data_IF_320662415925
#
_entry.id   IF_320662415925
#
_cell.length_a   1.000
_cell.length_b   1.000
_cell.length_c   1.000
_cell.angle_alpha   90.00
_cell.angle_beta   90.00
_cell.angle_gamma   90.00
#
_symmetry.space_group_name_H-M   'P 1'
#
loop_
_entity.id
_entity.type
_entity.pdbx_description
1 polymer ?
#
# COMPACT_ATOMS: atom_id res chain seq x y z
N UNK A 1 5.11 8.33 -9.37
CA UNK A 1 4.17 8.67 -10.09
C UNK A 1 4.78 8.41 -11.56
N UNK A 2 5.22 8.71 -12.24
CA UNK A 2 6.24 8.54 -13.46
C UNK A 2 6.51 6.98 -13.57
N UNK A 3 7.41 7.38 -12.39
CA UNK A 3 8.20 5.47 -12.41
C UNK A 3 7.00 4.67 -12.43
N UNK A 4 6.33 4.75 -11.21
CA UNK A 4 5.23 3.77 -11.10
C UNK A 4 5.01 3.20 -12.47
N UNK A 5 3.93 4.08 -12.74
CA UNK A 5 2.93 3.57 -14.03
C UNK A 5 4.24 2.92 -15.22
N UNK A 6 5.19 3.69 -15.18
CA UNK A 6 6.25 2.79 -16.46
C UNK A 6 6.71 1.56 -15.86
N UNK A 7 6.99 0.82 -14.94
CA UNK A 7 7.27 -0.01 -14.47
C UNK A 7 6.13 -1.20 -14.29
N UNK A 8 5.36 -0.58 -14.00
CA UNK A 8 3.92 -1.31 -13.74
C UNK A 8 3.43 -1.71 -15.20
N UNK A 9 3.70 -0.92 -16.18
CA UNK A 9 3.29 -1.57 -17.34
C UNK A 9 4.14 -2.42 -18.37
N UNK A 10 5.46 -1.67 -18.16
CA UNK A 10 6.86 -2.67 -18.41
C UNK A 10 6.60 -4.06 -17.91
N UNK A 11 6.20 -4.26 -16.39
CA UNK A 11 6.23 -5.92 -16.02
C UNK A 11 4.53 -6.43 -16.43
N UNK A 12 3.41 -5.67 -16.92
CA UNK A 12 2.06 -6.11 -17.63
C UNK A 12 2.74 -6.78 -19.14
N UNK A 13 3.48 -6.16 -19.96
CA UNK A 13 3.61 -6.32 -21.00
C UNK A 13 4.51 -7.28 -21.23
N UNK A 14 5.42 -7.43 -20.45
CA UNK A 14 6.64 -8.55 -20.26
C UNK A 14 5.88 -10.13 -19.65
N UNK A 15 4.72 -9.82 -18.83
CA UNK A 15 3.88 -11.17 -18.36
C UNK A 15 3.20 -11.38 -19.68
N UNK A 16 2.66 -10.64 -20.59
CA UNK A 16 2.09 -10.65 -21.74
C UNK A 16 2.79 -11.35 -22.96
N UNK A 17 3.73 -10.60 -23.17
CA UNK A 17 4.88 -11.87 -23.55
C UNK A 17 5.59 -12.92 -23.71
N UNK A 18 5.92 -13.38 -22.44
CA UNK A 18 5.86 -14.35 -22.08
C UNK A 18 5.07 -15.40 -21.58
N UNK A 19 3.71 -15.10 -21.42
CA UNK A 19 2.89 -16.20 -21.26
C UNK A 19 2.58 -16.52 -22.98
N UNK A 20 2.18 -15.73 -23.83
CA UNK A 20 2.18 -15.74 -25.61
C UNK A 20 3.19 -16.80 -25.98
N UNK A 21 4.32 -16.10 -25.59
CA UNK A 21 6.04 -17.56 -26.03
C UNK A 21 5.61 -18.64 -25.40
N UNK A 22 5.70 -18.89 -23.78
CA UNK A 22 5.23 -20.25 -23.17
C UNK A 22 4.13 -21.20 -23.55
N UNK A 23 3.38 -20.06 -23.44
CA UNK A 23 2.08 -20.47 -23.89
C UNK A 23 1.64 -22.09 -22.38
N UNK A 24 1.56 -21.82 -21.64
CA UNK A 24 1.24 -22.56 -19.99
C UNK A 24 -0.02 -23.09 -20.50
N UNK A 25 -1.51 -22.61 -20.90
CA UNK A 25 -2.73 -22.78 -21.16
C UNK A 25 -2.59 -24.34 -22.24
N UNK A 26 -3.75 -25.34 -21.68
CA UNK A 26 -3.98 -26.02 -22.75
C UNK A 26 -5.44 -26.72 -22.44
N UNK A 27 -6.24 -26.82 -23.43
CA UNK A 27 -7.74 -27.38 -23.07
C UNK A 27 -7.96 -28.78 -22.56
N UNK A 28 -6.57 -29.71 -22.90
CA UNK A 28 -6.46 -31.02 -21.89
C UNK A 28 -6.20 -30.91 -20.67
N UNK A 29 -5.80 -29.36 -19.89
CA UNK A 29 -5.90 -29.01 -18.85
C UNK A 29 -7.17 -29.04 -17.70
N UNK A 30 -8.02 -28.23 -18.22
CA UNK A 30 -9.06 -28.19 -18.14
C UNK A 30 -9.90 -29.67 -17.77
N UNK A 31 -9.67 -30.61 -18.35
CA UNK A 31 -10.39 -31.93 -18.30
C UNK A 31 -10.01 -32.75 -17.15
N UNK A 32 -8.74 -32.12 -16.46
CA UNK A 32 -7.98 -32.76 -15.39
C UNK A 32 -8.26 -31.97 -13.94
N UNK A 33 -8.83 -30.32 -14.15
CA UNK A 33 -9.08 -29.56 -13.64
C UNK A 33 -10.31 -29.64 -12.78
N UNK A 34 -11.23 -29.88 -13.74
CA UNK A 34 -12.78 -29.58 -13.62
C UNK A 34 -13.36 -28.18 -13.99
N UNK A 35 -14.34 -28.15 -13.42
CA UNK A 35 -15.16 -26.90 -13.87
C UNK A 35 -14.63 -26.31 -12.61
N UNK A 36 -14.24 -25.31 -13.06
CA UNK A 36 -14.27 -24.06 -11.59
C UNK A 36 -15.28 -23.56 -10.87
N UNK A 37 -15.58 -23.12 -9.53
CA UNK A 37 -16.51 -22.94 -8.97
C UNK A 37 -17.34 -21.69 -9.70
N UNK A 38 -18.40 -21.48 -9.51
CA UNK A 38 -19.23 -20.31 -9.45
C UNK A 38 -18.86 -19.41 -8.33
N UNK A 39 -18.34 -18.44 -8.77
CA UNK A 39 -17.76 -16.67 -8.04
C UNK A 39 -19.17 -16.66 -7.24
N UNK A 40 -19.32 -15.92 -6.29
CA UNK A 40 -20.43 -14.71 -6.02
C UNK A 40 -19.83 -13.70 -7.01
N UNK A 41 -21.34 -13.18 -7.11
CA UNK A 41 -20.80 -11.93 -8.31
C UNK A 41 -20.87 -10.60 -7.64
N UNK A 42 -19.13 -10.53 -7.74
CA UNK A 42 -18.71 -9.31 -7.11
C UNK A 42 -18.25 -8.26 -8.66
N UNK A 43 -18.97 -7.58 -9.17
CA UNK A 43 -19.15 -6.68 -9.95
C UNK A 43 -17.93 -5.83 -9.74
N UNK A 44 -17.11 -5.79 -11.64
CA UNK A 44 -16.17 -4.64 -11.69
C UNK A 44 -16.43 -3.41 -10.90
N UNK A 45 -17.65 -3.29 -11.29
CA UNK A 45 -17.58 -2.16 -10.92
C UNK A 45 -17.67 -1.76 -9.59
N UNK A 46 -18.42 -2.44 -8.64
CA UNK A 46 -18.21 -2.19 -6.95
C UNK A 46 -16.71 -2.23 -6.59
N UNK A 47 -16.47 -3.26 -7.00
CA UNK A 47 -14.30 -3.24 -6.47
C UNK A 47 -14.21 -1.72 -7.10
N UNK A 48 -13.89 -1.35 -8.13
CA UNK A 48 -13.43 0.08 -8.61
C UNK A 48 -14.29 1.29 -7.63
N UNK A 49 -15.51 1.37 -7.65
CA UNK A 49 -16.69 2.36 -6.39
C UNK A 49 -15.78 1.96 -5.07
N UNK A 50 -15.63 1.18 -4.53
CA UNK A 50 -15.30 0.35 -2.91
C UNK A 50 -13.47 1.07 -3.18
N UNK A 51 -12.34 0.95 -4.14
CA UNK A 51 -11.49 2.05 -4.65
C UNK A 51 -11.68 3.39 -4.22
N UNK A 52 -12.64 3.75 -4.66
CA UNK A 52 -13.03 5.68 -4.68
C UNK A 52 -13.30 5.76 -2.76
N UNK A 53 -14.10 4.99 -2.73
CA UNK A 53 -14.88 5.17 -1.06
C UNK A 53 -13.88 4.68 -0.29
N UNK A 54 -13.19 3.60 -0.37
CA UNK A 54 -11.78 3.37 0.58
C UNK A 54 -11.37 4.75 0.34
N UNK A 55 -10.39 5.28 -0.60
CA UNK A 55 -9.68 6.67 -0.53
C UNK A 55 -10.40 7.69 0.36
N UNK A 56 -11.61 8.26 0.58
CA UNK A 56 -12.29 8.93 1.22
C UNK A 56 -12.87 8.46 2.57
N UNK A 57 -12.32 7.90 3.46
CA UNK A 57 -12.98 7.18 4.73
C UNK A 57 -13.42 8.22 5.81
N UNK A 58 -15.41 7.75 5.94
CA UNK A 58 -15.84 8.48 6.70
C UNK A 58 -15.44 8.75 8.19
N UNK A 59 -14.60 7.64 8.73
CA UNK A 59 -14.38 7.90 9.51
C UNK A 59 -12.77 7.45 10.20
N UNK A 60 -11.79 7.96 10.06
CA UNK A 60 -10.15 8.07 10.66
C UNK A 60 -9.89 6.54 11.72
N UNK A 61 -10.30 7.11 12.45
CA UNK A 61 -10.90 5.41 13.44
C UNK A 61 -10.59 4.05 12.96
N UNK A 62 -11.85 4.22 12.43
CA UNK A 62 -12.41 3.06 11.82
C UNK A 62 -11.15 2.79 10.83
N UNK A 63 -11.03 3.03 10.10
CA UNK A 63 -10.31 3.71 8.95
C UNK A 63 -8.96 2.55 9.12
N UNK A 64 -8.51 2.51 10.68
CA UNK A 64 -7.37 1.31 11.54
C UNK A 64 -7.66 0.71 11.20
N UNK A 65 -8.61 -0.16 11.26
CA UNK A 65 -9.53 -1.73 11.60
C UNK A 65 -10.39 -2.27 10.77
N UNK A 66 -10.87 -1.32 10.07
CA UNK A 66 -12.07 -1.43 9.04
C UNK A 66 -11.82 -0.75 7.89
N UNK A 67 -12.31 -1.13 6.53
CA UNK A 67 -12.41 -1.32 4.64
C UNK A 67 -14.04 -1.33 4.25
N UNK A 68 -14.12 -0.55 3.63
CA UNK A 68 -15.30 -1.02 3.21
C UNK A 68 -15.69 -1.68 1.17
N UNK A 69 -16.30 -2.55 1.63
CA UNK A 69 -16.55 -3.52 1.00
C UNK A 69 -18.37 -3.64 0.11
N UNK A 70 -18.80 -3.79 -1.16
CA UNK A 70 -19.96 -3.76 -1.34
C UNK A 70 -19.89 -5.40 -1.32
N UNK A 71 -21.18 -6.00 -1.02
CA UNK A 71 -21.20 -7.25 -1.04
C UNK A 71 -22.67 -7.50 -1.57
N UNK A 72 -22.60 -8.55 -2.05
CA UNK A 72 -24.09 -9.11 -2.95
C UNK A 72 -24.91 -10.03 -1.70
N UNK A 73 -26.14 -9.26 -1.04
CA UNK A 73 -27.03 -10.13 -0.13
C UNK A 73 -27.94 -10.72 -0.70
N UNK A 74 -28.15 -11.64 -0.38
CA UNK A 74 -29.95 -12.41 -0.52
C UNK A 74 -30.95 -12.18 0.19
N UNK A 75 -31.79 -10.83 -0.09
CA UNK A 75 -32.84 -10.32 0.70
C UNK A 75 -33.87 -11.43 0.17
N UNK A 76 -34.50 -12.05 1.09
CA UNK A 76 -35.64 -12.46 0.80
C UNK A 76 -37.04 -11.59 0.84
N UNK A 77 -37.55 -10.89 -0.16
CA UNK A 77 -38.15 -9.74 -0.92
C UNK A 77 -39.57 -10.72 -0.72
N UNK A 78 -41.05 -10.51 -0.18
CA UNK A 78 -42.13 -10.91 -0.36
C UNK A 78 -42.58 -9.44 -1.68
N UNK A 79 -43.27 -10.39 -2.42
CA UNK A 79 -43.59 -9.34 -3.63
C UNK A 79 -45.39 -8.91 -2.85
N UNK A 80 -44.82 -7.20 -3.36
CA UNK A 80 -45.68 -6.17 -2.67
C UNK A 80 -47.05 -6.16 -3.78
N UNK A 81 -48.12 -6.70 -3.40
CA UNK A 81 -49.43 -6.93 -4.27
C UNK A 81 -49.96 -5.73 -4.32
N UNK A 82 -49.99 -4.34 -4.97
CA UNK A 82 -50.72 -3.78 -4.84
C UNK A 82 -51.92 -3.86 -6.44
N UNK A 83 -52.82 -4.63 -5.95
CA UNK A 83 -53.96 -4.91 -6.56
C UNK A 83 -54.30 -3.26 -6.74
N UNK A 84 -54.34 -3.07 -8.27
CA UNK A 84 -55.17 -2.06 -8.52
C UNK A 84 -56.13 -3.02 -9.40
N UNK A 85 -57.47 -2.64 -7.87
CA UNK A 85 -59.16 -3.07 -8.24
C UNK A 85 -59.76 -2.21 -8.85
N UNK A 86 -59.66 -2.78 -10.06
CA UNK A 86 -60.52 -2.25 -11.23
C UNK A 86 -61.22 -3.54 -11.65
N UNK A 87 -61.30 -4.10 -10.66
CA UNK A 87 -62.76 -4.64 -10.96
C UNK A 87 -63.89 -4.95 -10.01
N UNK A 88 -64.65 -4.95 -10.91
CA UNK A 88 -66.44 -4.82 -10.24
C UNK A 88 -66.34 -6.22 -9.02
N UNK A 89 -67.45 -5.78 -8.33
CA UNK A 89 -67.83 -6.52 -7.06
C UNK A 89 -68.26 -7.80 -7.25
N UNK A 90 -68.14 -8.69 -8.23
CA UNK A 90 -68.97 -10.24 -8.84
C UNK A 90 -67.81 -10.84 -8.76
N UNK A 91 -66.20 -10.66 -8.73
CA UNK A 91 -65.11 -11.08 -8.74
C UNK A 91 -64.32 -11.60 -7.66
N UNK A 92 -65.15 -10.94 -6.45
CA UNK A 92 -64.42 -11.63 -4.89
C UNK A 92 -65.18 -12.37 -4.63
N UNK A 93 -66.29 -12.93 -4.57
CA UNK A 93 -66.95 -14.34 -4.09
C UNK A 93 -66.83 -15.50 -4.39
N UNK A 94 -65.60 -15.50 -5.78
CA UNK A 94 -65.01 -16.48 -6.20
C UNK A 94 -63.68 -16.99 -6.03
N UNK A 95 -62.59 -15.84 -5.40
CA UNK A 95 -61.32 -16.12 -5.29
C UNK A 95 -61.22 -16.52 -3.64
N UNK A 96 -61.52 -18.02 -3.67
CA UNK A 96 -61.41 -18.40 -2.38
C UNK A 96 -59.96 -18.98 -2.68
N UNK A 97 -58.53 -18.73 -1.71
CA UNK A 97 -57.57 -19.71 -0.83
C UNK A 97 -56.43 -18.98 -2.53
N UNK A 98 -55.99 -18.27 -3.04
CA UNK A 98 -54.46 -17.73 -3.15
C UNK A 98 -53.68 -18.33 -2.35
N UNK A 99 -52.59 -18.87 -2.79
CA UNK A 99 -51.52 -19.76 -1.49
C UNK A 99 -50.57 -18.23 -0.97
N UNK A 100 -50.41 -17.60 -0.04
CA UNK A 100 -49.22 -16.84 0.37
C UNK A 100 -48.28 -16.90 -0.28
N UNK A 101 -47.93 -15.13 -1.05
CA UNK A 101 -46.59 -15.75 -1.89
C UNK A 101 -45.35 -15.99 -1.56
N UNK A 102 -44.93 -16.61 -1.89
CA UNK A 102 -43.53 -17.28 -1.57
C UNK A 102 -42.53 -16.09 -1.59
N UNK A 103 -41.57 -16.19 -0.74
CA UNK A 103 -40.32 -15.05 -0.80
C UNK A 103 -39.57 -14.57 -1.89
N UNK A 104 -39.61 -13.91 -3.00
CA UNK A 104 -38.57 -13.91 -4.03
C UNK A 104 -37.25 -13.40 -3.88
N UNK A 105 -36.38 -14.31 -3.79
CA UNK A 105 -35.07 -13.95 -3.02
C UNK A 105 -34.65 -13.33 -4.34
N UNK A 106 -34.17 -12.11 -3.94
CA UNK A 106 -33.51 -10.72 -4.57
C UNK A 106 -32.37 -10.62 -4.23
N UNK A 107 -31.52 -10.53 -4.96
CA UNK A 107 -30.15 -10.22 -5.14
C UNK A 107 -29.92 -8.26 -4.37
N UNK A 108 -29.74 -8.04 -3.59
CA UNK A 108 -29.32 -7.16 -3.01
C UNK A 108 -27.95 -6.24 -2.86
N UNK A 109 -27.53 -5.68 -3.06
CA UNK A 109 -26.01 -5.09 -3.32
C UNK A 109 -26.11 -3.93 -1.83
N UNK A 110 -25.18 -4.61 -0.80
CA UNK A 110 -25.14 -3.70 0.64
C UNK A 110 -23.69 -3.51 0.95
N UNK A 111 -23.26 -2.42 1.46
CA UNK A 111 -21.98 -1.79 1.70
C UNK A 111 -21.95 -2.98 2.92
N UNK A 112 -20.25 -3.35 3.43
CA UNK A 112 -19.99 -4.27 4.71
C UNK A 112 -18.79 -3.67 5.40
N UNK A 113 -18.82 -3.55 6.38
CA UNK A 113 -17.21 -3.09 6.79
C UNK A 113 -16.78 -4.85 7.15
N UNK A 114 -15.65 -4.61 6.48
CA UNK A 114 -14.77 -6.01 6.17
C UNK A 114 -13.55 -5.60 7.78
N UNK A 115 -12.82 -6.25 8.17
CA UNK A 115 -12.01 -6.39 8.66
C UNK A 115 -10.82 -6.32 8.32
N UNK A 116 -9.78 -5.31 8.35
CA UNK A 116 -8.27 -5.12 7.87
C UNK A 116 -8.28 -4.05 7.42
N UNK A 117 -7.26 -2.97 7.99
CA UNK A 117 -6.81 -1.16 7.80
C UNK A 117 -6.66 -0.91 6.11
N UNK A 118 -7.27 -0.25 6.62
CA UNK A 118 -7.67 1.47 5.33
C UNK A 118 -6.56 2.06 5.03
N UNK A 119 -5.49 1.38 4.48
CA UNK A 119 -4.21 2.05 4.17
C UNK A 119 -3.96 2.75 3.46
N UNK A 120 -4.74 2.74 2.22
CA UNK A 120 -5.58 3.93 0.80
C UNK A 120 -6.10 5.28 1.55
N UNK A 121 -7.11 4.79 2.20
CA UNK A 121 -7.79 5.81 2.56
C UNK A 121 -6.60 6.63 3.59
N UNK A 122 -5.58 6.46 5.06
CA UNK A 122 -4.91 6.89 5.71
C UNK A 122 -4.39 7.48 5.05
N UNK A 123 -3.29 7.18 3.80
CA UNK A 123 -2.34 7.69 3.00
C UNK A 123 -3.03 8.89 2.56
N UNK A 124 -4.17 8.61 1.79
CA UNK A 124 -4.67 9.83 0.95
C UNK A 124 -5.14 10.85 1.73
N UNK A 125 -5.96 10.88 3.43
CA UNK A 125 -6.26 11.71 4.29
C UNK A 125 -4.80 12.57 4.33
N UNK A 126 -3.76 11.66 5.05
CA UNK A 126 -2.62 12.08 5.92
C UNK A 126 -1.96 13.14 4.77
N UNK A 127 -1.58 12.84 3.47
CA UNK A 127 -0.81 13.55 1.79
C UNK A 127 -1.75 14.96 2.45
N UNK A 128 -2.95 14.61 2.39
CA UNK A 128 -4.10 16.31 2.44
C UNK A 128 -3.57 17.07 3.46
N UNK A 129 -3.43 16.05 4.60
CA UNK A 129 -3.16 16.71 5.98
C UNK A 129 -1.81 17.76 6.31
N UNK A 130 -1.49 16.92 5.60
CA UNK A 130 0.44 17.49 5.37
C UNK A 130 0.59 18.28 4.69
N UNK A 131 -0.05 18.46 3.13
CA UNK A 131 -0.13 19.74 2.70
C UNK A 131 -0.85 20.76 3.33
N UNK A 132 -2.13 20.76 4.02
CA UNK A 132 -2.33 21.93 4.87
C UNK A 132 -1.53 21.96 5.73
N UNK A 133 -0.97 21.57 6.47
CA UNK A 133 -0.01 21.51 7.94
C UNK A 133 1.16 22.42 7.21
N UNK A 134 1.65 22.22 5.99
CA UNK A 134 2.56 22.90 5.09
C UNK A 134 2.42 24.09 4.72
N UNK A 135 1.51 24.45 4.45
CA UNK A 135 0.75 25.85 4.27
C UNK A 135 0.88 26.72 5.20
N UNK A 136 0.44 26.06 6.22
CA UNK A 136 0.02 27.06 7.79
C UNK A 136 1.20 27.57 8.31
N UNK A 137 2.13 27.21 7.95
CA UNK A 137 3.65 27.66 8.50
C UNK A 137 4.21 27.86 9.79
N UNK A 138 4.21 28.62 10.70
CA UNK A 138 5.29 28.25 11.90
C UNK A 138 3.52 27.87 13.17
N UNK A 139 2.39 28.01 12.58
CA UNK A 139 1.58 27.70 13.49
C UNK A 139 1.30 26.11 13.42
N UNK A 140 2.04 25.34 12.59
CA UNK A 140 2.01 23.87 12.48
C UNK A 140 3.16 23.69 13.19
N UNK A 141 4.50 24.13 13.24
CA UNK A 141 5.27 23.65 13.46
C UNK A 141 5.71 22.93 15.08
N UNK A 142 4.43 23.03 15.67
CA UNK A 142 4.61 22.24 17.03
C UNK A 142 3.87 20.74 16.84
N UNK A 143 2.99 20.67 15.54
CA UNK A 143 2.50 19.71 15.15
C UNK A 143 3.48 18.89 14.22
N UNK A 144 4.09 19.40 13.59
CA UNK A 144 4.84 18.76 12.92
C UNK A 144 6.39 18.07 13.49
N UNK A 145 6.82 18.87 14.96
CA UNK A 145 7.40 18.50 15.56
C UNK A 145 7.21 16.82 16.23
N UNK A 146 5.66 17.37 16.76
CA UNK A 146 5.42 16.37 17.58
C UNK A 146 5.14 15.13 16.47
N UNK A 147 4.86 14.80 14.96
CA UNK A 147 5.07 13.99 14.28
C UNK A 147 6.35 13.25 13.59
N UNK A 148 7.03 14.37 13.73
CA UNK A 148 8.57 14.28 13.73
C UNK A 148 9.53 13.04 14.40
N UNK A 149 9.06 13.71 16.00
CA UNK A 149 9.53 12.55 17.17
C UNK A 149 8.77 11.25 17.37
N UNK A 150 7.11 11.28 16.89
CA UNK A 150 6.58 10.09 17.26
C UNK A 150 6.68 8.90 15.89
N UNK A 151 7.64 9.75 14.83
CA UNK A 151 8.33 9.20 13.79
C UNK A 151 9.52 8.41 14.15
N UNK A 152 10.49 9.21 14.90
CA UNK A 152 11.95 8.15 15.38
C UNK A 152 11.35 7.27 16.30
N UNK A 153 10.20 7.82 17.09
CA UNK A 153 10.20 6.41 18.29
C UNK A 153 9.53 5.62 17.47
N UNK A 154 9.11 5.09 16.70
CA UNK A 154 8.37 4.06 15.40
C UNK A 154 9.31 3.28 14.85
N UNK A 155 10.38 4.30 14.64
CA UNK A 155 11.69 3.69 13.56
C UNK A 155 12.56 3.01 14.85
N UNK A 156 12.57 3.31 15.79
CA UNK A 156 13.36 2.53 17.08
C UNK A 156 12.63 1.41 17.27
N UNK A 157 11.14 1.59 17.32
CA UNK A 157 10.58 0.20 18.06
C UNK A 157 10.68 -0.76 16.74
N UNK A 158 10.71 -0.53 15.47
CA UNK A 158 10.92 -1.26 14.38
C UNK A 158 12.43 -2.00 14.41
N UNK A 159 13.34 -1.29 14.70
CA UNK A 159 14.69 -1.49 14.67
C UNK A 159 14.86 -2.90 16.24
N UNK A 160 13.61 -2.47 17.12
CA UNK A 160 13.81 -3.88 17.94
C UNK A 160 13.29 -5.35 17.52
N UNK A 161 12.00 -5.17 17.00
CA UNK A 161 11.40 -6.38 15.95
C UNK A 161 12.29 -6.86 15.11
N UNK A 162 13.17 -5.82 14.16
CA UNK A 162 14.54 -6.55 13.47
C UNK A 162 15.45 -7.53 13.96
N UNK A 163 15.16 -7.21 15.29
CA UNK A 163 16.64 -8.09 15.66
C UNK A 163 15.49 -9.83 16.24
N UNK A 164 14.71 -9.93 15.94
CA UNK A 164 13.76 -11.05 16.44
C UNK A 164 13.37 -11.38 15.23
N UNK A 165 13.00 -10.87 13.64
CA UNK A 165 12.96 -10.99 12.66
C UNK A 165 13.58 -11.93 11.84
N UNK A 166 14.81 -12.41 11.85
CA UNK A 166 15.18 -13.81 11.39
C UNK A 166 14.66 -14.92 11.81
N UNK A 167 14.37 -14.94 13.15
CA UNK A 167 13.29 -16.37 13.77
C UNK A 167 12.12 -16.39 13.42
N UNK A 168 11.46 -14.98 13.16
CA UNK A 168 10.03 -14.84 12.80
C UNK A 168 9.77 -15.34 11.20
N UNK A 169 10.63 -15.08 10.53
CA UNK A 169 10.83 -15.32 8.91
C UNK A 169 11.24 -16.76 8.76
N UNK A 170 11.86 -17.12 9.48
CA UNK A 170 12.25 -18.78 9.39
C UNK A 170 11.01 -19.70 9.51
N UNK A 171 9.92 -19.24 10.73
CA UNK A 171 9.50 -20.02 11.32
C UNK A 171 8.20 -19.81 10.42
N UNK A 172 7.80 -18.72 9.23
CA UNK A 172 6.68 -18.18 8.38
C UNK A 172 7.31 -19.40 7.39
N UNK A 173 8.45 -19.26 6.90
CA UNK A 173 8.76 -20.20 6.01
C UNK A 173 8.33 -21.19 5.85
N UNK A 174 9.11 -22.09 6.69
CA UNK A 174 8.69 -23.96 7.68
C UNK A 174 7.18 -23.83 7.92
N UNK A 175 6.62 -22.80 8.13
CA UNK A 175 5.21 -23.57 8.75
C UNK A 175 4.74 -23.48 7.31
N UNK A 176 5.18 -22.75 6.06
CA UNK A 176 4.00 -22.97 4.92
C UNK A 176 4.40 -23.92 4.16
N UNK A 177 6.19 -24.52 4.41
CA UNK A 177 6.56 -25.42 3.73
C UNK A 177 5.38 -26.94 3.92
N UNK A 178 5.41 -26.76 5.23
CA UNK A 178 4.39 -27.79 6.18
C UNK A 178 3.08 -28.24 5.61
N UNK A 179 2.77 -26.93 5.23
CA UNK A 179 1.01 -26.67 5.13
C UNK A 179 0.46 -27.66 3.47
N UNK A 180 1.58 -27.93 2.89
CA UNK A 180 1.69 -28.26 1.45
C UNK A 180 1.41 -29.58 1.28
N UNK A 181 0.09 -30.35 0.89
CA UNK A 181 -0.34 -31.46 1.26
C UNK A 181 0.13 -32.23 -0.17
N UNK A 182 -0.03 -31.57 -1.23
CA UNK A 182 0.27 -31.70 -2.34
C UNK A 182 0.81 -31.69 -3.58
N UNK A 183 2.13 -31.16 -3.48
CA UNK A 183 2.86 -30.12 -4.55
C UNK A 183 3.03 -31.07 -5.61
N UNK A 184 2.93 -32.54 -5.63
CA UNK A 184 3.23 -33.32 -7.33
C UNK A 184 1.97 -32.67 -8.27
N UNK A 185 0.40 -32.86 -7.28
CA UNK A 185 -0.49 -32.91 -7.91
C UNK A 185 -0.60 -31.49 -9.11
N UNK A 186 -0.42 -30.44 -7.80
CA UNK A 186 -0.45 -29.27 -8.18
C UNK A 186 0.66 -28.92 -9.31
N UNK A 187 2.03 -29.45 -9.29
CA UNK A 187 3.22 -28.72 -10.17
C UNK A 187 2.63 -29.67 -11.37
N UNK A 188 2.10 -30.67 -11.49
CA UNK A 188 1.64 -31.27 -12.86
C UNK A 188 0.83 -31.09 -13.87
N UNK A 189 -0.06 -29.95 -13.09
CA UNK A 189 -1.14 -29.41 -13.32
C UNK A 189 -1.12 -28.15 -14.20
N UNK A 190 -0.13 -26.95 -13.33
CA UNK A 190 -0.20 -25.52 -13.03
C UNK A 190 1.27 -25.24 -13.03
N UNK A 191 2.24 -26.60 -13.49
CA UNK A 191 3.87 -26.29 -13.16
C UNK A 191 3.99 -25.17 -14.23
N UNK A 192 3.80 -25.48 -15.37
CA UNK A 192 3.97 -24.49 -16.57
C UNK A 192 3.43 -22.82 -16.00
N UNK A 193 2.54 -22.39 -15.69
CA UNK A 193 1.55 -21.75 -15.04
C UNK A 193 2.76 -21.00 -13.93
N UNK A 194 3.16 -21.85 -13.03
CA UNK A 194 3.70 -21.24 -12.17
C UNK A 194 5.20 -20.66 -12.64
N UNK A 195 5.75 -21.57 -13.74
CA UNK A 195 6.91 -21.08 -14.51
C UNK A 195 7.56 -19.82 -14.79
N UNK A 196 6.13 -19.46 -15.72
CA UNK A 196 5.80 -18.39 -16.25
C UNK A 196 5.97 -17.49 -15.85
N UNK A 197 5.12 -17.20 -14.68
CA UNK A 197 5.09 -16.23 -13.51
C UNK A 197 6.47 -15.93 -13.04
N UNK A 198 7.00 -17.09 -12.19
CA UNK A 198 7.96 -16.84 -11.37
C UNK A 198 9.28 -16.28 -12.30
N UNK A 199 9.52 -16.45 -13.66
CA UNK A 199 10.18 -16.44 -14.51
C UNK A 199 10.36 -14.92 -15.24
N UNK A 200 9.13 -14.76 -15.33
CA UNK A 200 8.80 -13.20 -14.89
C UNK A 200 8.78 -12.11 -14.24
N UNK A 201 8.60 -12.64 -12.98
CA UNK A 201 9.30 -11.93 -11.88
C UNK A 201 10.37 -12.05 -12.02
N UNK A 202 10.95 -12.87 -11.91
CA UNK A 202 12.50 -12.92 -12.27
C UNK A 202 13.33 -11.76 -12.93
N UNK A 203 12.80 -11.82 -14.45
CA UNK A 203 13.42 -11.37 -15.31
C UNK A 203 13.11 -9.64 -15.28
N UNK A 204 11.92 -9.34 -14.65
CA UNK A 204 11.84 -7.95 -14.32
C UNK A 204 12.24 -7.60 -12.86
N UNK A 205 12.70 -8.23 -11.88
CA UNK A 205 12.88 -7.55 -10.56
C UNK A 205 14.59 -8.09 -10.53
N UNK A 206 15.11 -8.60 -11.49
CA UNK A 206 16.30 -9.00 -11.76
C UNK A 206 16.96 -8.31 -12.74
N UNK A 207 16.01 -7.97 -13.89
CA UNK A 207 16.75 -7.23 -14.82
C UNK A 207 16.57 -6.15 -15.65
N UNK A 208 15.01 -5.69 -15.46
CA UNK A 208 14.34 -4.62 -16.18
C UNK A 208 14.48 -3.47 -15.11
N UNK A 209 14.52 -3.79 -13.61
CA UNK A 209 14.30 -2.68 -12.53
C UNK A 209 15.97 -2.54 -12.45
N UNK A 210 16.27 -3.24 -12.21
CA UNK A 210 18.17 -2.70 -11.93
C UNK A 210 18.89 -2.38 -13.06
N UNK A 211 17.82 -2.48 -14.53
CA UNK A 211 18.74 -1.90 -16.03
C UNK A 211 17.74 -0.11 -15.81
N UNK A 212 16.71 -0.46 -15.33
CA UNK A 212 16.39 1.40 -15.38
C UNK A 212 17.10 2.14 -14.11
N UNK A 213 17.20 1.63 -12.98
CA UNK A 213 17.99 2.56 -11.82
C UNK A 213 19.81 2.87 -12.67
N UNK A 214 20.45 2.19 -13.35
CA UNK A 214 21.71 1.57 -13.90
C UNK A 214 21.39 2.97 -14.99
N UNK A 215 20.67 3.17 -15.73
CA UNK A 215 20.33 3.31 -17.20
C UNK A 215 20.28 5.49 -16.76
N UNK A 216 19.72 5.42 -15.39
CA UNK A 216 19.12 6.93 -14.93
C UNK A 216 20.32 7.11 -13.83
N UNK A 217 20.27 6.58 -12.57
CA UNK A 217 21.43 6.77 -11.59
C UNK A 217 22.64 6.59 -12.10
N UNK A 218 23.01 5.64 -12.74
CA UNK A 218 24.67 5.29 -12.96
C UNK A 218 25.28 4.83 -12.26
N UNK A 219 24.90 4.44 -11.13
CA UNK A 219 25.08 3.65 -10.49
C UNK A 219 25.01 2.19 -10.42
N UNK A 220 25.68 1.40 -9.64
CA UNK A 220 25.93 -0.48 -9.59
C UNK A 220 24.81 -0.48 -9.11
N UNK A 221 23.62 -1.33 -9.64
CA UNK A 221 22.47 -1.35 -9.21
C UNK A 221 22.60 -2.87 -8.17
N UNK A 222 23.60 -4.15 -8.39
CA UNK A 222 23.92 -4.91 -7.34
C UNK A 222 24.10 -4.42 -6.02
N UNK A 223 25.27 -3.70 -5.91
CA UNK A 223 25.36 -2.84 -4.53
C UNK A 223 23.87 -2.38 -3.66
N UNK A 224 23.31 -1.62 -4.75
CA UNK A 224 22.36 -1.39 -4.33
C UNK A 224 20.64 -2.58 -3.84
N UNK A 225 20.73 -3.46 -4.26
CA UNK A 225 20.18 -4.62 -4.11
C UNK A 225 20.78 -5.36 -2.99
N UNK A 226 21.69 -5.45 -2.82
CA UNK A 226 22.71 -5.77 -1.33
C UNK A 226 21.89 -4.94 -0.11
N UNK A 227 22.27 -4.16 -0.18
CA UNK A 227 21.65 -2.65 0.83
C UNK A 227 20.02 -3.08 1.47
N UNK A 228 19.22 -3.71 0.26
CA UNK A 228 17.85 -3.97 0.78
C UNK A 228 17.27 -5.78 0.55
N UNK A 229 18.97 -6.36 0.92
CA UNK A 229 18.25 -7.82 0.71
C UNK A 229 17.22 -8.47 1.86
N UNK A 230 17.66 -7.55 3.09
CA UNK A 230 16.64 -8.02 4.30
C UNK A 230 15.11 -7.40 4.15
N UNK A 231 15.04 -6.30 3.24
CA UNK A 231 13.77 -6.36 3.10
C UNK A 231 12.84 -7.08 2.04
N UNK A 232 13.79 -7.94 1.26
CA UNK A 232 13.07 -8.42 0.13
C UNK A 232 12.81 -10.05 0.42
N UNK A 233 13.97 -10.50 1.44
CA UNK A 233 13.77 -12.00 2.32
C UNK A 233 12.36 -11.86 2.92
N UNK A 234 12.16 -10.52 4.06
CA UNK A 234 10.78 -10.06 4.96
C UNK A 234 9.93 -10.54 3.65
N UNK A 235 10.25 -9.76 3.12
CA UNK A 235 8.72 -9.81 2.15
C UNK A 235 8.45 -11.11 1.02
N UNK A 236 9.63 -11.81 0.88
CA UNK A 236 9.26 -12.95 0.71
C UNK A 236 8.75 -14.14 1.80
N UNK A 237 9.22 -13.85 3.14
CA UNK A 237 8.37 -14.30 4.19
C UNK A 237 7.01 -14.30 4.60
N UNK A 238 6.41 -12.60 4.58
CA UNK A 238 5.40 -12.51 5.01
C UNK A 238 4.51 -12.26 4.14
N UNK A 239 4.88 -12.50 2.93
CA UNK A 239 3.95 -11.66 1.72
C UNK A 239 2.80 -10.90 1.53
N UNK A 240 3.63 -9.80 2.27
CA UNK A 240 2.76 -8.15 2.78
C UNK A 240 3.89 -6.80 2.32
N UNK A 241 3.27 -6.81 1.26
CA UNK A 241 4.33 -5.28 1.37
C UNK A 241 4.43 -4.17 2.41
N UNK A 242 2.95 -3.77 2.96
CA UNK A 242 2.40 -3.36 4.08
C UNK A 242 3.69 -3.98 5.40
N UNK A 243 3.42 -5.12 5.55
CA UNK A 243 3.94 -6.04 6.54
C UNK A 243 5.72 -5.26 6.37
N UNK A 244 5.98 -5.47 5.22
CA UNK A 244 7.52 -4.94 5.35
C UNK A 244 7.99 -3.67 5.36
N UNK A 245 7.59 -2.72 4.63
CA UNK A 245 7.50 -1.33 5.32
C UNK A 245 8.30 -0.99 5.55
N UNK A 246 8.44 -1.22 7.43
CA UNK A 246 9.43 -0.66 8.21
C UNK A 246 10.64 -1.54 7.79
N UNK A 247 10.80 -2.45 7.45
CA UNK A 247 12.28 -3.25 7.29
C UNK A 247 13.00 -2.66 5.80
N UNK A 248 11.89 -1.74 4.99
CA UNK A 248 11.99 -1.64 3.61
C UNK A 248 12.81 0.51 3.91
N UNK A 249 12.18 1.18 4.64
CA UNK A 249 12.80 2.04 5.77
C UNK A 249 13.94 2.13 6.04
N UNK A 250 14.48 0.90 6.89
CA UNK A 250 15.80 1.19 7.45
C UNK A 250 16.56 0.73 6.75
N UNK A 251 16.05 -0.13 5.81
CA UNK A 251 17.78 -0.55 4.62
C UNK A 251 17.15 0.27 3.93
N UNK A 252 16.76 1.64 3.64
CA UNK A 252 16.69 2.72 2.40
C UNK A 252 17.70 3.71 3.41
N UNK A 253 17.43 4.13 4.54
CA UNK A 253 17.74 5.02 5.39
C UNK A 253 19.44 4.84 6.15
N UNK A 254 19.30 3.77 7.05
CA UNK A 254 20.87 3.18 6.94
C UNK A 254 21.79 2.54 5.85
N UNK A 255 21.20 1.61 5.51
CA UNK A 255 22.24 0.69 4.62
C UNK A 255 22.69 1.75 3.18
N UNK A 256 21.69 2.32 2.90
CA UNK A 256 21.87 3.10 1.28
C UNK A 256 22.00 4.37 1.66
N UNK A 257 21.93 5.30 2.80
CA UNK A 257 21.77 6.31 2.98
C UNK A 257 20.64 7.32 1.91
N UNK A 258 19.73 6.49 1.63
CA UNK A 258 18.77 7.60 1.42
C UNK A 258 18.37 8.71 1.93
N UNK A 259 17.75 9.84 1.56
CA UNK A 259 16.82 10.85 2.22
C UNK A 259 15.65 10.55 2.60
N UNK A 260 15.46 10.93 4.10
CA UNK A 260 13.95 10.15 4.74
C UNK A 260 13.29 11.45 4.37
N UNK A 261 13.05 12.25 3.78
CA UNK A 261 12.17 13.15 3.08
C UNK A 261 11.43 12.37 2.14
N UNK A 262 12.45 11.70 0.90
CA UNK A 262 12.52 10.82 0.26
C UNK A 262 11.32 9.09 0.15
N UNK A 263 12.17 8.44 1.21
CA UNK A 263 11.79 7.38 1.39
C UNK A 263 10.31 7.74 2.25
N UNK A 264 9.90 8.57 2.94
CA UNK A 264 8.55 8.64 3.76
C UNK A 264 7.15 8.93 2.86
N UNK A 265 7.97 9.93 1.57
CA UNK A 265 6.99 10.05 1.04
C UNK A 265 6.57 9.18 -0.67
N UNK A 266 7.72 8.19 -0.81
CA UNK A 266 7.75 7.21 -2.12
C UNK A 266 7.19 5.83 -1.30
N UNK A 267 7.84 5.26 -0.50
CA UNK A 267 7.75 4.17 0.06
C UNK A 267 6.09 3.56 0.58
N UNK A 268 5.50 4.51 1.48
CA UNK A 268 4.00 4.20 1.21
C UNK A 268 3.09 4.40 0.72
N UNK A 269 3.62 5.40 -0.76
CA UNK A 269 2.64 5.57 -1.97
C UNK A 269 2.84 4.43 -2.23
N UNK A 270 3.78 3.33 -2.75
CA UNK A 270 4.60 2.93 -3.61
C UNK A 270 3.88 1.60 -3.68
N UNK A 271 4.18 1.27 -1.83
CA UNK A 271 3.47 0.26 -1.36
C UNK A 271 2.13 -0.22 -1.34
N UNK A 272 1.37 0.85 -2.03
CA UNK A 272 -0.06 0.56 -2.07
C UNK A 272 -0.52 0.64 -3.74
N UNK A 273 0.51 1.66 -4.58
CA UNK A 273 0.17 1.71 -6.07
C UNK A 273 0.63 1.00 -6.90
N UNK A 274 2.34 0.97 -6.57
CA UNK A 274 3.27 0.53 -7.82
C UNK A 274 3.19 -0.98 -6.92
N UNK A 275 2.68 -2.05 -7.50
CA UNK A 275 2.45 -3.33 -7.68
C UNK A 275 2.88 -4.18 -8.98
N UNK A 276 3.92 -4.31 -9.31
CA UNK A 276 4.99 -4.41 -10.56
C UNK A 276 4.68 -5.94 -10.78
N UNK A 277 4.69 -6.82 -9.72
CA UNK A 277 4.18 -8.10 -9.78
C UNK A 277 2.97 -8.74 -9.88
N UNK A 278 2.13 -7.80 -8.85
CA UNK A 278 0.99 -7.71 -8.92
C UNK A 278 0.21 -8.09 -10.80
N UNK A 279 0.60 -6.66 -10.96
CA UNK A 279 0.45 -6.27 -12.51
C UNK A 279 0.87 -7.64 -13.55
N UNK A 280 1.85 -8.07 -13.67
CA UNK A 280 2.67 -9.21 -14.81
C UNK A 280 1.27 -10.65 -14.41
N UNK A 281 1.82 -10.83 -12.96
CA UNK A 281 0.91 -12.23 -12.78
C UNK A 281 -0.65 -11.95 -13.33
N UNK A 282 -1.32 -11.03 -13.18
CA UNK A 282 -2.54 -10.70 -13.69
C UNK A 282 -2.84 -10.97 -15.15
N UNK A 283 -1.92 -10.33 -15.98
CA UNK A 283 -1.63 -10.21 -17.01
C UNK A 283 -1.40 -11.74 -17.56
N UNK A 284 -0.27 -12.83 -16.81
CA UNK A 284 -0.09 -14.17 -17.41
C UNK A 284 -1.45 -14.73 -16.55
N UNK A 285 -1.97 -14.79 -15.68
CA UNK A 285 -3.05 -15.44 -15.30
C UNK A 285 -4.55 -15.11 -16.37
N UNK A 286 -4.67 -14.16 -16.40
CA UNK A 286 -5.93 -13.84 -17.45
C UNK A 286 -5.79 -14.73 -19.01
N UNK A 287 -4.07 -14.16 -19.27
CA UNK A 287 -3.70 -14.92 -20.50
C UNK A 287 -4.30 -16.45 -20.40
N UNK A 288 -3.39 -16.91 -19.27
CA UNK A 288 -3.34 -18.56 -19.01
C UNK A 288 -5.28 -19.07 -19.17
N UNK A 289 -5.78 -18.44 -18.55
CA UNK A 289 -7.38 -19.00 -18.25
C UNK A 289 -7.79 -19.01 -19.57
N UNK A 290 -7.54 -18.04 -20.64
CA UNK A 290 -8.09 -18.32 -21.52
C UNK A 290 -7.69 -18.88 -22.72
N UNK A 291 -6.33 -19.60 -22.93
CA UNK A 291 -5.65 -20.67 -23.14
C UNK A 291 -6.13 -21.95 -23.10
N UNK A 292 -6.06 -21.90 -21.66
CA UNK A 292 -6.84 -23.65 -20.87
C UNK A 292 -8.12 -23.68 -21.80
N UNK A 293 -8.98 -22.89 -21.04
CA UNK A 293 -10.56 -22.77 -22.12
C UNK A 293 -10.69 -22.83 -23.71
N UNK A 294 -9.23 -22.65 -24.18
CA UNK A 294 -9.65 -22.62 -25.84
C UNK A 294 -9.82 -21.50 -26.70
N UNK A 295 -9.97 -20.50 -25.50
CA UNK A 295 -10.80 -19.13 -26.00
C UNK A 295 -9.21 -18.10 -26.65
N UNK A 296 -9.47 -18.10 -28.06
CA UNK A 296 -8.56 -17.15 -28.83
C UNK A 296 -8.54 -15.76 -28.45
N UNK A 297 -7.51 -14.85 -28.02
CA UNK A 297 -7.55 -13.27 -27.47
C UNK A 297 -7.16 -12.94 -28.86
N UNK A 298 -8.29 -11.85 -29.25
CA UNK A 298 -7.56 -10.91 -30.22
C UNK A 298 -6.44 -10.14 -29.88
N UNK A 299 -5.34 -9.34 -30.51
CA UNK A 299 -4.90 -8.00 -30.65
C UNK A 299 -5.26 -7.46 -29.75
N UNK A 300 -6.92 -6.70 -29.79
CA UNK A 300 -7.28 -5.99 -29.15
C UNK A 300 -7.55 -6.56 -27.31
N UNK A 301 -7.96 -7.28 -27.36
CA UNK A 301 -7.73 -8.35 -25.67
C UNK A 301 -7.00 -8.31 -25.32
N UNK A 302 -5.45 -8.62 -25.82
CA UNK A 302 -4.45 -8.43 -24.97
C UNK A 302 -4.11 -7.58 -24.86
N UNK A 303 -4.00 -6.36 -25.40
CA UNK A 303 -4.00 -4.92 -24.97
C UNK A 303 -4.46 -4.50 -24.12
N UNK A 304 -6.37 -4.90 -24.06
CA UNK A 304 -7.29 -4.44 -22.63
C UNK A 304 -6.85 -5.46 -21.60
N UNK A 305 -6.16 -6.48 -21.39
CA UNK A 305 -5.56 -7.48 -20.51
C UNK A 305 -4.65 -6.62 -20.18
N UNK A 306 -3.50 -6.11 -20.43
CA UNK A 306 -2.44 -5.51 -20.29
C UNK A 306 -2.66 -4.64 -19.71
N UNK A 307 -3.91 -3.44 -20.33
CA UNK A 307 -4.46 -2.20 -19.25
C UNK A 307 -4.49 -2.40 -18.46
N UNK A 308 -5.67 -3.31 -18.09
CA UNK A 308 -6.94 -3.59 -17.20
C UNK A 308 -5.54 -4.13 -16.01
N UNK A 309 -4.77 -5.06 -16.65
CA UNK A 309 -4.13 -5.07 -15.31
C UNK A 309 -3.17 -4.71 -14.46
N UNK A 310 -2.94 -3.10 -15.28
CA UNK A 310 -1.93 -2.51 -14.72
C UNK A 310 -2.60 -1.27 -13.61
N UNK A 311 -4.07 -1.01 -14.12
CA UNK A 311 -5.27 -0.02 -13.68
C UNK A 311 -5.54 -1.02 -12.11
N UNK A 312 -5.56 -2.74 -12.32
CA UNK A 312 -6.19 -3.15 -11.41
C UNK A 312 -4.81 -3.43 -10.15
N UNK A 313 -4.09 -3.44 -10.77
CA UNK A 313 -2.50 -3.50 -9.85
C UNK A 313 -2.60 -2.53 -8.66
N UNK A 314 -2.86 -0.72 -9.16
CA UNK A 314 -2.83 0.09 -8.53
C UNK A 314 -4.03 -0.25 -7.74
N UNK A 315 -5.43 -0.44 -7.69
CA UNK A 315 -6.41 -0.75 -6.87
C UNK A 315 -6.10 -2.21 -6.18
N UNK A 316 -5.29 -2.83 -5.79
CA UNK A 316 -4.91 -4.20 -5.07
C UNK A 316 -4.65 -3.88 -4.09
N UNK A 317 -5.30 -4.01 -3.11
CA UNK A 317 -4.61 -3.87 -1.45
C UNK A 317 -3.45 -4.60 -1.08
N UNK A 318 -2.18 -3.73 -0.25
CA UNK A 318 -1.14 -4.29 -0.06
C UNK A 318 -1.17 -5.73 1.19
N UNK A 319 -1.77 -6.33 1.14
CA UNK A 319 -2.08 -7.35 1.78
C UNK A 319 -2.00 -9.18 1.15
N UNK A 320 -2.07 -10.13 1.79
CA UNK A 320 -1.34 -11.68 1.30
C UNK A 320 -3.18 -11.85 0.24
N UNK A 321 -2.77 -12.73 -0.72
CA UNK A 321 -3.72 -12.71 -1.92
C UNK A 321 -4.82 -11.59 -2.13
N UNK A 322 -4.50 -10.74 -2.23
CA UNK A 322 -5.11 -9.56 -2.75
C UNK A 322 -5.58 -9.38 -4.05
N UNK A 323 -4.40 -10.25 -5.03
CA UNK A 323 -4.40 -9.96 -6.41
C UNK A 323 -5.39 -11.31 -7.02
N UNK A 324 -5.55 -12.12 -6.48
CA UNK A 324 -6.90 -12.77 -6.81
C UNK A 324 -8.69 -12.14 -6.80
N UNK A 325 -8.28 -10.85 -6.09
CA UNK A 325 -9.96 -9.87 -5.97
C UNK A 325 -9.59 -9.17 -7.75
N UNK A 326 -8.66 -8.83 -7.45
CA UNK A 326 -8.39 -7.76 -8.64
C UNK A 326 -8.70 -8.42 -10.34
N UNK A 327 -8.15 -10.12 -10.24
CA UNK A 327 -8.34 -10.75 -11.43
C UNK A 327 -9.85 -10.83 -11.45
N UNK A 328 -10.85 -10.68 -10.84
CA UNK A 328 -12.01 -10.79 -11.19
C UNK A 328 -13.08 -9.96 -12.29
N UNK A 329 -11.93 -8.32 -11.94
CA UNK A 329 -12.18 -7.63 -12.69
C UNK A 329 -11.34 -7.61 -13.96
N UNK A 330 -10.31 -8.40 -14.04
CA UNK A 330 -9.70 -8.01 -15.26
C UNK A 330 -10.35 -9.40 -16.33
N UNK A 331 -11.06 -10.75 -16.07
CA UNK A 331 -11.35 -11.45 -16.51
C UNK A 331 -12.65 -10.97 -17.09
N UNK A 332 -13.26 -10.47 -16.59
CA UNK A 332 -15.06 -9.74 -16.73
C UNK A 332 -14.72 -8.66 -17.81
N UNK A 333 -13.74 -8.11 -17.47
CA UNK A 333 -13.43 -6.94 -19.02
C UNK A 333 -12.90 -7.74 -20.24
N UNK A 334 -12.49 -8.57 -20.32
CA UNK A 334 -12.20 -9.39 -21.44
C UNK A 334 -13.22 -10.27 -21.78
N UNK A 335 -14.51 -10.38 -21.22
CA UNK A 335 -15.31 -12.02 -20.85
C UNK A 335 -14.93 -12.96 -21.10
N UNK A 336 -13.96 -13.36 -20.20
CA UNK A 336 -13.42 -14.36 -20.02
C UNK A 336 -13.84 -15.50 -18.69
N UNK A 337 -13.96 -16.35 -18.47
CA UNK A 337 -14.62 -17.18 -17.50
C UNK A 337 -14.25 -16.92 -16.16
N UNK A 338 -15.07 -16.23 -15.74
CA UNK A 338 -14.30 -15.75 -13.79
C UNK A 338 -14.45 -17.19 -12.88
N UNK A 339 -14.99 -18.20 -12.88
CA UNK A 339 -15.09 -19.30 -12.33
C UNK A 339 -14.05 -20.20 -12.02
N UNK A 340 -13.15 -19.62 -13.17
CA UNK A 340 -11.68 -20.78 -13.04
C UNK A 340 -10.40 -19.90 -12.72
N UNK A 341 -10.64 -18.77 -11.54
CA UNK A 341 -10.16 -17.85 -10.72
C UNK A 341 -9.53 -19.08 -9.19
N UNK A 342 -10.28 -19.81 -9.03
CA UNK A 342 -10.41 -21.11 -8.01
C UNK A 342 -9.12 -21.57 -8.61
N UNK A 343 -9.00 -22.10 -9.23
CA UNK A 343 -7.55 -22.78 -9.45
C UNK A 343 -6.53 -22.49 -9.48
N UNK A 344 -6.20 -21.38 -9.70
CA UNK A 344 -4.99 -20.32 -9.16
C UNK A 344 -5.00 -20.25 -7.54
N UNK A 345 -5.78 -20.52 -7.24
CA UNK A 345 -6.17 -20.17 -5.75
C UNK A 345 -4.83 -21.27 -4.30
N UNK A 346 -5.04 -22.28 -5.61
CA UNK A 346 -4.00 -23.59 -5.31
C UNK A 346 -2.52 -22.94 -4.88
N UNK A 347 -2.23 -22.18 -5.75
CA UNK A 347 -0.87 -21.88 -6.39
C UNK A 347 -0.75 -20.84 -6.19
N UNK A 348 -1.54 -19.89 -5.30
CA UNK A 348 -1.60 -18.42 -5.18
C UNK A 348 -0.48 -18.02 -3.84
N UNK A 349 -0.32 -18.90 -2.94
CA UNK A 349 0.47 -18.55 -1.72
C UNK A 349 1.57 -18.85 -1.92
N UNK A 350 2.24 -19.55 -3.22
CA UNK A 350 3.69 -19.15 -3.82
C UNK A 350 4.06 -18.10 -4.28
N UNK A 351 3.34 -18.07 -5.36
CA UNK A 351 3.54 -16.72 -6.27
C UNK A 351 3.36 -15.26 -5.45
N UNK A 352 2.25 -15.46 -4.44
CA UNK A 352 1.87 -13.85 -3.61
C UNK A 352 3.18 -13.31 -3.37
N UNK A 353 4.24 -14.52 -3.09
CA UNK A 353 5.80 -14.22 -2.40
C UNK A 353 6.68 -13.39 -3.14
N UNK A 354 6.73 -14.27 -4.14
CA UNK A 354 7.63 -13.58 -5.15
C UNK A 354 7.27 -12.27 -5.78
N UNK A 355 5.62 -12.14 -5.64
CA UNK A 355 4.96 -11.11 -6.72
C UNK A 355 5.27 -9.64 -5.16
N UNK A 356 4.96 -10.03 -4.77
CA UNK A 356 5.74 -8.85 -2.66
C UNK A 356 6.75 -8.56 -2.69
N UNK A 357 7.89 -9.89 -2.80
CA UNK A 357 9.14 -9.22 -3.26
C UNK A 357 9.83 -8.78 -4.18
N UNK A 358 9.16 -8.50 -5.47
CA UNK A 358 9.45 -7.88 -6.58
C UNK A 358 8.97 -6.40 -6.32
N UNK A 359 7.40 -6.22 -5.75
CA UNK A 359 6.79 -5.01 -5.12
C UNK A 359 7.87 -3.97 -4.30
N UNK A 360 8.09 -4.50 -3.35
CA UNK A 360 9.14 -3.87 -2.71
C UNK A 360 10.17 -3.40 -3.20
N UNK A 361 10.75 -4.38 -4.27
CA UNK A 361 12.33 -4.19 -4.83
C UNK A 361 11.92 -2.77 -5.80
N UNK A 362 10.78 -3.01 -6.15
CA UNK A 362 10.28 -1.90 -7.59
C UNK A 362 10.53 -0.62 -6.54
N UNK A 363 9.33 -0.54 -5.57
CA UNK A 363 9.70 0.59 -4.28
C UNK A 363 10.86 1.35 -4.35
N UNK A 364 11.94 0.31 -3.87
CA UNK A 364 13.60 0.38 -3.14
C UNK A 364 13.80 1.48 -4.50
N UNK A 365 13.90 0.48 -5.42
CA UNK A 365 14.99 1.57 -6.68
C UNK A 365 14.43 2.93 -7.25
N UNK A 366 12.41 2.55 -6.92
CA UNK A 366 12.08 3.89 -6.93
C UNK A 366 12.32 5.09 -6.32
N UNK A 367 12.58 5.12 -4.54
CA UNK A 367 13.37 5.98 -3.92
C UNK A 367 14.27 6.10 -4.40
N UNK A 368 15.33 5.30 -4.67
CA UNK A 368 16.79 5.33 -4.78
C UNK A 368 16.77 6.59 -6.47
N UNK A 369 15.88 6.25 -7.33
CA UNK A 369 15.96 6.81 -8.26
C UNK A 369 15.45 8.42 -8.29
N UNK A 370 14.02 8.66 -7.25
CA UNK A 370 13.73 9.93 -7.02
C UNK A 370 14.56 10.54 -6.53
N UNK A 371 15.43 9.53 -5.41
CA UNK A 371 16.51 10.89 -4.40
C UNK A 371 17.26 10.94 -5.65
N UNK A 372 17.46 10.52 -6.63
CA UNK A 372 18.85 10.75 -7.41
C UNK A 372 18.38 12.23 -8.48
N UNK A 373 17.21 11.86 -8.92
CA UNK A 373 16.87 12.43 -9.24
C UNK A 373 16.29 14.58 -8.84
N UNK A 374 15.50 14.51 -7.58
CA UNK A 374 15.66 15.22 -6.98
C UNK A 374 16.29 16.05 -5.99
N UNK A 375 17.75 15.56 -6.05
CA UNK A 375 18.95 15.93 -5.51
C UNK A 375 19.26 17.63 -5.50
N UNK A 376 19.06 18.10 -6.13
CA UNK A 376 18.65 19.79 -6.44
C UNK A 376 17.66 20.33 -5.79
N UNK A 377 16.82 19.63 -5.79
CA UNK A 377 15.82 20.53 -4.96
C UNK A 377 15.85 20.19 -3.45
N UNK A 378 16.28 19.15 -3.01
CA UNK A 378 16.82 18.36 -1.57
C UNK A 378 18.13 19.78 -1.76
N UNK A 379 18.73 19.95 -2.28
CA UNK A 379 19.93 20.77 -1.68
C UNK A 379 19.41 22.39 -1.49
N UNK A 380 18.43 22.60 -2.72
CA UNK A 380 17.91 23.87 -2.46
C UNK A 380 16.91 23.94 -0.92
N UNK A 381 16.20 22.86 -0.36
CA UNK A 381 15.69 23.03 0.54
C UNK A 381 16.48 22.92 2.08
N UNK A 382 17.66 22.85 2.05
CA UNK A 382 18.58 22.46 2.97
C UNK A 382 18.51 23.67 2.96
N UNK A 383 19.34 24.63 2.04
CA UNK A 383 19.76 26.34 1.70
C UNK A 383 19.03 27.01 2.48
N UNK A 384 17.73 26.75 2.38
CA UNK A 384 16.55 27.80 2.91
C UNK A 384 15.78 27.66 3.91
N UNK A 385 16.28 25.90 4.55
CA UNK A 385 16.25 25.83 5.96
C UNK A 385 17.17 26.65 6.68
N UNK A 386 18.65 26.85 6.43
CA UNK A 386 19.63 26.93 6.43
C UNK A 386 19.59 28.44 7.26
N UNK A 387 18.90 28.99 5.87
CA UNK A 387 19.01 30.80 5.61
C UNK A 387 18.07 31.24 6.65
N UNK A 388 16.97 30.47 6.87
CA UNK A 388 16.13 30.57 8.18
C UNK A 388 15.94 30.53 9.05
N UNK A 389 16.94 29.49 9.59
CA UNK A 389 17.34 29.55 10.67
C UNK A 389 18.28 30.48 11.53
N UNK A 390 19.54 31.06 10.44
CA UNK A 390 19.92 31.87 10.74
C UNK A 390 19.42 33.04 11.00
N UNK A 391 18.46 33.53 10.12
CA UNK A 391 17.10 34.92 10.35
C UNK A 391 16.87 34.60 11.60
N UNK A 392 16.36 33.56 12.14
CA UNK A 392 16.04 33.39 13.46
C UNK A 392 17.06 33.77 14.81
N UNK A 393 18.21 33.06 14.42
CA UNK A 393 19.66 33.67 15.21
C UNK A 393 19.63 34.87 15.35
N UNK A 394 19.77 35.50 14.10
CA UNK A 394 20.40 36.97 14.18
C UNK A 394 19.12 37.79 14.52
N UNK A 395 18.13 37.71 14.29
CA UNK A 395 16.89 37.92 14.65
C UNK A 395 16.69 37.80 16.96
N UNK A 396 17.08 36.38 17.62
CA UNK A 396 17.39 36.63 18.56
C UNK A 396 18.04 37.24 19.45
N UNK A 397 19.85 37.09 18.49
CA UNK A 397 20.60 37.79 19.08
C UNK A 397 20.43 39.55 19.20
N UNK A 398 19.67 39.86 17.93
CA UNK A 398 19.47 41.84 18.14
C UNK A 398 18.66 41.77 19.21
N UNK A 399 17.87 40.39 19.60
CA UNK A 399 16.47 41.08 20.68
C UNK A 399 17.34 41.23 22.01
N UNK A 400 18.35 39.73 22.14
CA UNK A 400 19.40 39.66 23.55
C UNK A 400 19.95 41.12 23.70
N UNK A 401 21.02 41.89 22.88
CA UNK A 401 21.42 43.22 22.42
C UNK A 401 20.89 43.78 22.86
N UNK A 402 19.41 44.20 22.11
CA UNK A 402 18.86 45.05 22.60
C UNK A 402 18.15 44.69 24.15
N UNK A 403 17.84 44.44 24.81
CA UNK A 403 17.37 43.48 26.24
C UNK A 403 18.80 43.72 27.05
N UNK A 404 19.52 43.71 26.66
CA UNK A 404 21.06 44.26 27.78
C UNK A 404 21.25 45.33 27.09
N UNK A 405 21.34 46.33 27.04
CA UNK A 405 21.20 47.52 26.05
C UNK A 405 20.38 48.00 26.88
N UNK A 406 18.93 48.36 27.10
CA UNK A 406 18.45 48.59 27.57
C UNK A 406 18.27 48.51 29.43
N UNK A 407 19.11 47.23 29.65
CA UNK A 407 19.26 46.80 30.91
C UNK A 407 20.51 47.58 31.90
N UNK A 408 21.66 47.78 30.75
CA UNK A 408 22.85 48.49 30.45
C UNK A 408 22.35 49.83 30.99
N UNK A 409 21.51 50.60 30.35
CA UNK A 409 20.57 52.18 30.46
C UNK A 409 20.17 52.18 31.69
N UNK A 410 19.15 51.31 32.00
CA UNK A 410 18.50 51.22 33.20
C UNK A 410 19.09 51.55 34.36
N UNK A 411 20.63 50.83 34.57
CA UNK A 411 21.64 50.52 35.27
C UNK A 411 22.58 52.00 35.37
N UNK A 412 23.16 52.74 33.93
CA UNK A 412 23.29 54.15 34.46
C UNK A 412 22.48 55.00 35.07
N UNK A 413 21.14 54.86 34.29
CA UNK A 413 20.38 55.67 35.00
C UNK A 413 20.41 55.74 36.61
N UNK A 414 20.04 55.00 37.10
CA UNK A 414 19.90 54.01 38.59
C UNK A 414 21.20 54.78 39.26
N UNK A 415 22.84 54.90 39.00
CA UNK A 415 24.17 55.31 39.55
C UNK A 415 23.97 57.05 39.84
N UNK A 416 22.50 57.50 39.38
CA UNK A 416 22.51 58.84 39.51
C UNK A 416 21.55 59.14 40.60
N UNK A 417 20.85 58.22 40.56
CA UNK A 417 19.72 58.78 41.90
C UNK A 417 19.80 57.54 43.09
N UNK A 418 19.82 57.92 44.16
CA UNK A 418 19.57 57.91 45.68
C UNK A 418 21.01 57.39 46.06
N UNK A 419 21.55 58.08 46.96
CA UNK A 419 21.75 57.40 48.07
C UNK A 419 21.43 57.43 49.25
N UNK A 420 20.28 56.44 49.61
CA UNK A 420 19.85 55.96 50.58
C UNK A 420 18.27 55.22 50.32
N UNK A 421 19.28 53.56 50.97
CA UNK A 421 18.14 52.79 51.87
C UNK A 421 18.53 51.14 51.92
N UNK A 422 19.25 50.86 52.39
CA UNK A 422 18.88 49.70 53.14
C UNK A 422 18.88 48.11 52.46
N UNK A 423 19.87 47.29 52.43
CA UNK A 423 20.42 46.04 52.62
C UNK A 423 19.28 45.16 52.74
N UNK A 424 18.24 43.92 52.09
CA UNK A 424 17.81 43.08 52.11
C UNK A 424 18.71 41.81 51.04
N UNK A 425 18.96 40.58 52.07
CA UNK A 425 19.65 39.63 51.17
C UNK A 425 18.96 38.38 50.87
N UNK A 426 19.30 37.32 49.97
CA UNK A 426 18.59 36.15 49.28
C UNK A 426 18.02 35.91 48.98
N UNK A 427 17.91 35.14 47.73
CA UNK A 427 18.13 33.50 47.68
C UNK A 427 18.38 33.43 46.09
N UNK A 428 19.50 32.94 45.85
CA UNK A 428 20.03 32.14 44.95
C UNK A 428 19.30 30.90 44.64
N UNK A 429 18.53 30.04 43.62
CA UNK A 429 18.00 28.91 43.68
C UNK A 429 19.18 28.11 42.48
N UNK A 430 20.26 27.62 42.78
CA UNK A 430 21.12 26.27 42.05
C UNK A 430 20.31 25.39 41.70
N UNK A 431 19.74 24.74 40.39
CA UNK A 431 19.36 23.67 40.00
C UNK A 431 20.75 22.79 39.67
N UNK A 432 21.21 21.99 40.34
CA UNK A 432 22.12 20.76 39.93
C UNK A 432 21.43 19.61 39.55
N UNK A 433 22.22 19.19 38.20
CA UNK A 433 21.67 17.75 37.19
C UNK A 433 22.59 16.85 38.51
N UNK A 434 21.27 15.84 39.12
CA UNK A 434 22.08 14.53 40.01
C UNK A 434 20.86 13.50 40.38
N UNK A 435 19.77 12.82 39.74
CA UNK A 435 18.97 11.94 40.29
C UNK A 435 17.80 10.97 39.36
N UNK A 436 18.83 10.52 38.57
CA UNK A 436 18.08 9.67 37.71
C UNK A 436 18.87 8.02 38.00
N UNK A 437 18.39 7.98 39.67
CA UNK A 437 18.62 6.34 39.98
C UNK A 437 17.53 5.74 40.57
N UNK A 438 16.42 5.39 39.75
CA UNK A 438 15.78 4.13 40.13
C UNK A 438 14.34 4.43 40.01
N UNK A 439 14.20 3.23 38.61
CA UNK A 439 12.95 2.43 38.46
C UNK A 439 13.46 1.24 37.44
N UNK A 440 13.70 0.17 38.42
CA UNK A 440 13.17 -1.25 37.67
C UNK A 440 11.73 -1.47 37.66
#
# INVERSE_FOLDING_TARGET
MVYYMSTTIVAAVLGVILVLAIHPGNPKLKAHLGEGNKNDEVSSLDAFLDLIRNLFPENLVQACFQQIQTVSKKVEQIPDYTEEVNSTMDDFLLSGTKAPPQPVIVIKKALQFKGGMNVLGLIGFFIAFGICMGKMGEKARLMLDFFNILNEIVMTLVSMIMWYSPLGIACLICGKIISIKDLEVVARQLGLYMVTVVVGLIIHGGIFLPLIYFVIVRKNPFTFFMGIFQAWITALGTASSAGTLPVTFRCLEENLGIDKRVTRFVLPVGATINMDGTALYEAVAAIFIAQMNGIYLDAGQIVTVSLTATLASVGAASIPSAGLVTMLLILTAVGLPTQDISLLVAVDWLLDRFRTSVNVVGDSYGAGIVYHLSKEELDSLDSNQTRLDDIEMDKAHCYYDDLKNHHENNTNQCVYATHNSVLVDDCKVHFSLTDIETCI
#
